data_IF_167721148520
#
_entry.id   IF_167721148520
#
_cell.length_a   1.000
_cell.length_b   1.000
_cell.length_c   1.000
_cell.angle_alpha   90.00
_cell.angle_beta   90.00
_cell.angle_gamma   90.00
#
_symmetry.space_group_name_H-M   'P 1'
#
loop_
_entity.id
_entity.type
_entity.pdbx_description
1 polymer ?
#
# COMPACT_ATOMS: atom_id res chain seq x y z
N UNK A 1 20.56 19.26 11.36
CA UNK A 1 20.55 17.72 10.85
C UNK A 1 19.11 17.33 10.11
N UNK A 2 19.56 17.26 8.76
CA UNK A 2 18.15 16.52 8.50
C UNK A 2 17.92 15.03 8.81
N UNK A 3 16.66 14.69 9.12
CA UNK A 3 16.43 13.26 8.86
C UNK A 3 15.58 12.80 7.48
N UNK A 4 16.65 12.39 7.35
CA UNK A 4 15.55 11.72 5.64
C UNK A 4 14.97 10.59 5.77
N UNK A 5 13.46 11.04 5.23
CA UNK A 5 12.17 10.04 5.41
C UNK A 5 11.74 9.64 3.97
N UNK A 6 11.75 8.33 3.76
CA UNK A 6 11.88 7.02 2.53
C UNK A 6 10.24 6.82 2.86
N UNK A 7 8.90 6.99 2.11
CA UNK A 7 7.56 6.64 1.87
C UNK A 7 7.80 5.45 0.95
N UNK A 8 7.44 4.03 1.30
CA UNK A 8 6.75 3.49 0.40
C UNK A 8 5.61 3.45 0.76
N UNK A 9 4.76 3.47 -0.43
CA UNK A 9 3.82 3.93 -1.15
C UNK A 9 3.38 2.45 -2.63
N UNK A 10 3.30 1.53 -2.31
CA UNK A 10 3.53 0.67 -3.28
C UNK A 10 2.48 -0.86 -2.95
N UNK A 11 2.41 -1.43 -4.09
CA UNK A 11 1.33 -3.00 -3.75
C UNK A 11 -0.08 -2.98 -4.52
N UNK A 12 -0.64 -1.86 -4.58
CA UNK A 12 -1.99 -1.98 -5.31
C UNK A 12 -1.72 -2.96 -7.11
N UNK A 13 -0.57 -2.57 -7.32
CA UNK A 13 -0.80 -3.17 -8.65
C UNK A 13 -0.33 -4.62 -8.56
N UNK A 14 0.16 -5.36 -7.28
CA UNK A 14 0.20 -6.83 -7.34
C UNK A 14 -1.10 -7.47 -7.06
N UNK A 15 -1.90 -7.86 -8.12
CA UNK A 15 -2.95 -8.09 -7.91
C UNK A 15 -3.41 -9.83 -8.41
N UNK A 16 -2.11 -10.01 -8.39
CA UNK A 16 -2.10 -11.80 -8.61
C UNK A 16 -1.30 -12.14 -7.84
N UNK A 17 -0.42 -11.20 -6.59
CA UNK A 17 0.99 -12.34 -5.88
C UNK A 17 0.56 -12.32 -4.63
N UNK A 18 0.43 -13.46 -4.36
CA UNK A 18 0.43 -13.89 -3.07
C UNK A 18 0.59 -13.07 -1.43
N UNK A 19 0.60 -13.04 -0.12
CA UNK A 19 0.83 -12.26 0.54
C UNK A 19 2.60 -12.37 1.44
N UNK A 20 2.54 -13.65 1.26
CA UNK A 20 3.98 -13.56 1.38
C UNK A 20 5.31 -13.30 0.64
N UNK A 21 4.56 -13.24 -0.63
CA UNK A 21 5.92 -12.86 -1.62
C UNK A 21 5.76 -11.45 -1.88
N UNK A 22 4.63 -11.20 -1.59
CA UNK A 22 4.90 -9.19 -1.13
C UNK A 22 5.34 -8.97 -0.23
N UNK A 23 5.33 -9.44 1.27
CA UNK A 23 6.24 -9.54 1.82
C UNK A 23 7.61 -9.31 1.97
N UNK A 24 8.25 -10.63 1.50
CA UNK A 24 9.46 -10.82 0.82
C UNK A 24 10.18 -9.39 -0.08
N UNK A 25 9.09 -9.25 -1.28
CA UNK A 25 9.28 -7.72 -2.00
C UNK A 25 9.43 -6.49 -0.70
N UNK A 26 8.70 -6.71 -0.01
CA UNK A 26 9.18 -4.96 0.93
C UNK A 26 10.26 -5.35 1.94
N UNK A 27 10.32 -6.59 2.14
CA UNK A 27 12.00 -6.81 3.35
C UNK A 27 13.13 -6.67 2.39
N UNK A 28 12.68 -6.85 0.73
CA UNK A 28 13.77 -6.54 -0.30
C UNK A 28 14.47 -4.91 -0.40
N UNK A 29 13.11 -4.42 -0.67
CA UNK A 29 13.16 -2.86 -1.01
C UNK A 29 13.73 -2.45 0.13
N UNK A 30 12.89 -2.42 1.76
CA UNK A 30 13.81 -2.00 2.50
C UNK A 30 15.33 -1.68 2.82
N UNK A 31 15.77 -3.33 2.92
CA UNK A 31 17.08 -3.75 3.12
C UNK A 31 17.68 -3.00 2.26
N UNK A 32 17.07 -2.48 0.74
CA UNK A 32 18.41 -2.11 -0.17
C UNK A 32 18.22 -0.67 -0.26
N UNK A 33 16.85 0.37 0.37
CA UNK A 33 16.64 1.66 1.14
C UNK A 33 17.87 1.65 2.57
N UNK A 34 17.82 0.63 3.02
CA UNK A 34 19.01 0.93 4.19
C UNK A 34 20.34 0.64 3.97
N UNK A 35 20.86 -0.16 3.15
CA UNK A 35 22.09 0.06 2.79
C UNK A 35 22.94 1.05 1.88
N UNK A 36 21.82 2.21 1.28
CA UNK A 36 22.60 3.17 0.78
C UNK A 36 22.72 4.33 1.54
N UNK A 37 21.84 3.90 3.09
CA UNK A 37 22.03 4.79 4.48
C UNK A 37 21.59 4.35 5.28
N UNK A 38 21.71 3.68 6.56
CA UNK A 38 20.89 3.15 7.88
C UNK A 38 20.52 4.67 8.58
N UNK A 39 20.70 5.44 8.30
CA UNK A 39 19.95 6.88 9.04
C UNK A 39 18.63 7.45 8.41
N UNK A 40 18.43 6.51 7.07
CA UNK A 40 16.87 6.99 6.69
C UNK A 40 15.85 5.85 7.97
N UNK A 41 15.04 6.90 7.77
CA UNK A 41 13.84 6.69 8.38
C UNK A 41 13.03 6.08 6.95
N UNK A 42 12.48 4.59 7.15
CA UNK A 42 11.63 3.99 6.58
C UNK A 42 9.74 4.16 6.91
N UNK A 43 9.00 4.57 6.03
CA UNK A 43 7.56 4.52 6.57
C UNK A 43 6.84 3.87 5.60
N UNK A 44 6.24 2.62 5.59
CA UNK A 44 5.14 1.84 5.33
C UNK A 44 3.81 2.53 5.17
N UNK A 45 2.86 3.05 3.79
CA UNK A 45 1.63 3.18 3.70
C UNK A 45 0.99 1.55 3.52
N UNK A 46 -0.34 1.33 4.38
CA UNK A 46 -1.04 0.56 3.74
C UNK A 46 -1.42 0.05 2.20
N UNK A 47 -1.15 -1.11 1.79
CA UNK A 47 -2.07 -1.21 0.30
C UNK A 47 -3.62 -0.78 0.44
N UNK A 48 -3.86 -0.09 -0.46
CA UNK A 48 -5.01 0.76 -0.37
C UNK A 48 -5.90 -0.15 -1.41
N UNK A 49 -7.48 -0.60 -0.82
CA UNK A 49 -8.19 -1.30 -1.10
C UNK A 49 -8.67 -0.92 -2.73
N UNK A 50 -9.10 -1.78 -3.65
CA UNK A 50 -9.45 -1.26 -4.99
C UNK A 50 -11.20 -1.43 -4.46
N UNK A 51 -11.66 0.24 -5.76
CA UNK A 51 -13.15 -0.48 -5.54
C UNK A 51 -13.74 -0.80 -7.45
N UNK A 52 -14.96 -1.41 -7.58
CA UNK A 52 -15.60 -1.46 -9.06
C UNK A 52 -15.03 -0.31 -9.90
N UNK A 53 -14.47 -0.41 -11.04
CA UNK A 53 -14.43 0.72 -11.73
C UNK A 53 -16.04 0.85 -12.67
N UNK A 54 -16.01 1.94 -12.47
CA UNK A 54 -17.30 2.81 -12.75
C UNK A 54 -17.32 2.59 -14.47
N UNK A 55 -16.03 2.69 -15.70
CA UNK A 55 -15.72 2.58 -16.78
C UNK A 55 -14.59 0.98 -17.09
N UNK A 56 -14.88 0.65 -18.47
CA UNK A 56 -13.87 -0.34 -18.74
C UNK A 56 -12.31 0.51 -18.95
N UNK A 57 -11.51 -0.13 -18.32
CA UNK A 57 -10.29 0.66 -17.86
C UNK A 57 -9.52 -0.48 -17.54
N UNK A 58 -8.53 -0.79 -17.56
CA UNK A 58 -7.13 -1.91 -17.20
C UNK A 58 -6.92 -2.20 -16.10
N UNK A 59 -7.34 -1.20 -15.48
CA UNK A 59 -7.63 -1.57 -13.99
C UNK A 59 -8.28 -2.48 -13.24
N UNK A 60 -9.68 -2.85 -14.38
CA UNK A 60 -11.08 -2.99 -13.80
C UNK A 60 -10.69 -4.58 -13.04
N UNK A 61 -10.98 -5.01 -12.44
CA UNK A 61 -11.26 -6.06 -11.71
C UNK A 61 -12.89 -7.01 -11.92
N UNK A 62 -12.96 -7.76 -11.98
CA UNK A 62 -14.53 -8.83 -11.70
C UNK A 62 -14.92 -8.79 -10.28
N UNK A 63 -15.86 -8.90 -9.72
CA UNK A 63 -16.49 -9.07 -8.44
C UNK A 63 -15.57 -9.82 -7.26
N UNK A 64 -15.09 -11.39 -8.01
CA UNK A 64 -14.40 -12.21 -7.33
C UNK A 64 -13.09 -11.72 -7.26
N UNK A 65 -12.53 -11.24 -8.41
CA UNK A 65 -10.97 -10.48 -8.65
C UNK A 65 -10.84 -9.53 -7.11
N UNK A 66 -11.42 -8.60 -7.04
CA UNK A 66 -11.85 -7.40 -6.41
C UNK A 66 -11.66 -8.14 -4.62
N UNK A 67 -12.40 -9.27 -4.72
CA UNK A 67 -12.86 -9.39 -2.72
C UNK A 67 -11.59 -10.08 -2.46
N UNK A 68 -10.93 -11.01 -3.66
CA UNK A 68 -9.71 -11.74 -3.23
C UNK A 68 -8.72 -10.82 -2.95
N UNK A 69 -8.47 -9.87 -4.27
CA UNK A 69 -7.61 -8.85 -3.60
C UNK A 69 -7.36 -8.08 -2.41
N UNK A 70 -8.57 -7.23 -2.10
CA UNK A 70 -9.03 -6.95 -0.95
C UNK A 70 -8.60 -7.40 0.19
N UNK A 71 -8.75 -9.09 0.23
CA UNK A 71 -8.57 -9.76 1.49
C UNK A 71 -7.15 -9.46 1.48
N UNK A 72 -6.48 -10.49 0.40
CA UNK A 72 -5.08 -10.24 0.32
C UNK A 72 -4.14 -9.35 0.69
N UNK A 73 -5.07 -8.10 0.24
CA UNK A 73 -4.31 -6.65 0.55
C UNK A 73 -4.30 -6.64 2.36
N UNK A 74 -5.42 -6.50 2.77
CA UNK A 74 -5.63 -6.61 4.17
C UNK A 74 -4.43 -7.85 5.41
N UNK A 75 -5.12 -9.03 4.29
CA UNK A 75 -3.98 -9.89 5.46
C UNK A 75 -2.45 -9.57 5.11
N UNK A 76 -1.79 -8.97 4.07
CA UNK A 76 -0.66 -8.26 3.86
C UNK A 76 -0.22 -7.14 4.88
N UNK A 77 -1.16 -6.51 4.54
CA UNK A 77 -1.00 -4.86 5.68
C UNK A 77 -1.38 -5.44 6.90
N UNK A 78 -1.63 -6.30 7.41
CA UNK A 78 -1.73 -6.79 9.21
C UNK A 78 0.20 -7.04 9.24
N UNK A 79 0.31 -8.43 8.39
CA UNK A 79 1.64 -8.48 8.39
C UNK A 79 2.79 -6.96 8.37
N UNK A 80 2.56 -6.45 7.03
CA UNK A 80 3.50 -5.09 7.25
C UNK A 80 3.08 -4.59 8.45
N UNK A 81 2.03 -3.98 9.04
CA UNK A 81 2.35 -3.56 10.31
C UNK A 81 3.08 -4.03 11.56
N UNK A 82 2.94 -5.27 11.65
CA UNK A 82 3.67 -5.95 12.62
C UNK A 82 5.25 -5.96 12.58
N UNK A 83 5.46 -6.19 10.80
CA UNK A 83 6.80 -5.66 10.55
C UNK A 83 7.26 -4.94 11.02
N UNK A 84 6.77 -3.53 10.73
CA UNK A 84 6.84 -2.02 10.93
C UNK A 84 7.16 -1.90 11.98
N UNK A 85 6.47 -2.10 13.09
CA UNK A 85 6.58 -2.33 14.31
C UNK A 85 7.59 -2.87 15.20
N UNK A 86 7.88 -4.15 15.00
CA UNK A 86 9.02 -5.16 15.25
C UNK A 86 10.38 -4.58 15.06
N UNK A 87 10.53 -3.38 14.16
CA UNK A 87 11.78 -3.31 13.39
C UNK A 87 11.89 -1.64 13.62
N UNK A 88 11.08 -0.98 13.90
CA UNK A 88 10.76 0.43 14.21
C UNK A 88 11.02 1.10 12.93
N UNK A 89 9.69 0.98 12.04
CA UNK A 89 9.68 1.22 10.97
C UNK A 89 8.32 2.52 11.34
N UNK A 90 8.12 2.96 10.72
CA UNK A 90 6.86 3.71 10.54
C UNK A 90 5.46 2.99 9.70
N UNK A 91 4.44 2.59 10.14
CA UNK A 91 3.10 2.47 9.37
C UNK A 91 2.18 3.50 9.37
N UNK A 92 1.94 3.41 8.19
CA UNK A 92 0.59 4.52 7.99
C UNK A 92 -0.76 3.82 7.51
N UNK A 93 -1.94 3.37 8.50
CA UNK A 93 -3.26 3.30 7.47
C UNK A 93 -3.93 4.63 7.17
N UNK A 94 -4.63 4.07 6.06
CA UNK A 94 -5.06 5.22 5.16
C UNK A 94 -6.82 4.21 4.63
N UNK A 95 -7.06 3.05 5.01
CA UNK A 95 -8.83 2.13 5.06
C UNK A 95 -10.14 3.14 5.55
N UNK A 96 -9.36 4.07 6.11
CA UNK A 96 -10.65 4.65 6.84
C UNK A 96 -10.88 5.40 6.28
N UNK A 97 -10.76 6.25 5.09
CA UNK A 97 -11.12 7.45 4.75
C UNK A 97 -11.40 7.19 3.18
N UNK A 98 -11.21 5.95 2.43
CA UNK A 98 -11.43 6.31 1.31
C UNK A 98 -12.83 6.22 0.19
N UNK A 99 -13.66 5.92 1.12
CA UNK A 99 -15.08 5.43 0.15
C UNK A 99 -15.42 7.03 -0.24
N UNK A 100 -15.48 7.14 -1.64
CA UNK A 100 -16.05 8.13 -1.95
C UNK A 100 -14.77 8.99 -2.59
N UNK A 101 -13.44 9.01 -2.40
CA UNK A 101 -12.20 9.18 -2.63
C UNK A 101 -11.85 8.56 -3.81
N UNK A 102 -12.03 7.87 -4.10
CA UNK A 102 -11.44 7.38 -5.07
C UNK A 102 -11.98 7.52 -7.03
N UNK A 103 -11.30 8.16 -8.09
CA UNK A 103 -11.87 8.23 -9.00
C UNK A 103 -12.39 6.79 -9.60
N UNK A 104 -13.21 7.25 -10.95
CA UNK A 104 -13.89 6.20 -11.45
C UNK A 104 -13.31 5.04 -12.00
N UNK A 105 -12.04 5.03 -12.12
CA UNK A 105 -11.20 3.78 -12.52
C UNK A 105 -11.27 2.62 -11.52
N UNK A 106 -11.79 3.37 -9.81
CA UNK A 106 -11.66 2.56 -8.36
C UNK A 106 -10.54 2.11 -8.17
N UNK A 107 -9.66 2.77 -8.28
CA UNK A 107 -7.82 2.39 -8.06
C UNK A 107 -7.50 4.12 -7.47
N UNK A 108 -7.55 5.08 -8.29
CA UNK A 108 -6.16 6.36 -8.03
C UNK A 108 -7.67 6.84 -7.33
N UNK A 109 -6.48 7.93 -6.13
CA UNK A 109 -7.39 8.42 -5.31
C UNK A 109 -7.81 9.97 -6.09
N UNK A 110 -9.43 10.53 -5.84
CA UNK A 110 -9.66 12.40 -6.37
C UNK A 110 -8.25 13.08 -5.81
N UNK A 111 -8.58 14.72 -6.26
CA UNK A 111 -7.75 15.27 -5.46
C UNK A 111 -8.20 15.44 -4.36
N UNK A 112 -9.16 15.24 -3.76
CA UNK A 112 -9.62 15.28 -2.52
C UNK A 112 -8.97 14.14 -1.73
N UNK A 113 -9.28 12.89 -2.29
CA UNK A 113 -8.17 11.58 -1.38
C UNK A 113 -6.67 11.66 -1.45
N UNK A 114 -6.03 12.44 -2.54
CA UNK A 114 -4.49 12.69 -2.47
C UNK A 114 -4.41 13.60 -0.99
N UNK A 115 -5.13 14.72 -0.49
CA UNK A 115 -5.21 15.21 0.12
C UNK A 115 -5.64 14.70 2.07
N UNK A 116 -5.88 13.81 1.84
CA UNK A 116 -6.41 13.00 2.92
C UNK A 116 -5.44 12.19 4.09
N UNK A 117 -3.86 12.19 3.36
CA UNK A 117 -2.84 11.90 4.43
C UNK A 117 -2.06 12.85 5.05
N UNK A 118 -2.46 12.73 6.07
CA UNK A 118 -1.90 13.38 7.26
C UNK A 118 -1.02 11.94 8.29
#
# INVERSE_FOLDING_TARGET
>A
MYVLVVVLHVGTNNVDEEPLVLIARFRSLISRILDVNLSIRVVVSEILPRQASLRKCQWALSVGELEAFNTDAGETNAILQALCHKNGYGFVDGTCELMGMLKVDGVHPTKRGSQVSN
#
